data_IF_889126091620
#
_entry.id   IF_889126091620
#
_cell.length_a   1.000
_cell.length_b   1.000
_cell.length_c   1.000
_cell.angle_alpha   90.00
_cell.angle_beta   90.00
_cell.angle_gamma   90.00
#
_symmetry.space_group_name_H-M   'P 1'
#
loop_
_entity.id
_entity.type
_entity.pdbx_description
1 polymer ?
#
# COMPACT_ATOMS: atom_id res chain seq x y z
N UNK A 1 5.82 8.19 -14.70
CA UNK A 1 5.14 9.24 -13.61
C UNK A 1 6.10 9.20 -12.48
N UNK A 2 5.97 10.05 -12.04
CA UNK A 2 7.11 10.30 -10.57
C UNK A 2 6.72 9.49 -9.30
N UNK A 3 7.33 8.57 -8.87
CA UNK A 3 7.27 7.32 -7.84
C UNK A 3 6.81 7.75 -7.00
N UNK A 4 6.89 9.09 -6.32
CA UNK A 4 5.58 9.80 -5.22
C UNK A 4 4.26 9.95 -6.00
N UNK A 5 3.82 10.49 -7.12
CA UNK A 5 2.36 10.31 -7.78
C UNK A 5 2.20 8.80 -7.78
N UNK A 6 2.74 8.02 -8.21
CA UNK A 6 2.39 6.50 -8.40
C UNK A 6 1.68 6.16 -6.98
N UNK A 7 2.89 6.47 -5.83
CA UNK A 7 2.52 6.16 -4.41
C UNK A 7 0.72 7.08 -3.98
N UNK A 8 0.90 8.06 -4.05
CA UNK A 8 -0.11 8.99 -4.31
C UNK A 8 -1.50 8.28 -4.77
N UNK A 9 -1.30 8.18 -6.09
CA UNK A 9 -2.16 7.27 -6.86
C UNK A 9 -2.71 6.38 -6.87
N UNK A 10 -1.47 4.83 -6.03
CA UNK A 10 -2.37 4.05 -5.08
C UNK A 10 -3.02 4.09 -3.97
N UNK A 11 -2.34 4.82 -3.12
CA UNK A 11 -3.35 5.05 -2.04
C UNK A 11 -4.84 5.50 -2.02
N UNK A 12 -4.85 6.89 -3.26
CA UNK A 12 -6.25 7.08 -4.10
C UNK A 12 -6.95 5.97 -4.26
N UNK A 13 -6.42 4.98 -4.81
CA UNK A 13 -6.92 3.98 -5.35
C UNK A 13 -7.18 2.89 -4.22
N UNK A 14 -6.59 2.62 -3.32
CA UNK A 14 -6.78 1.73 -2.04
C UNK A 14 -7.89 2.07 -1.28
N UNK A 15 -8.34 3.69 -1.56
CA UNK A 15 -9.60 4.15 -0.81
C UNK A 15 -10.91 4.27 -1.41
N UNK A 16 -10.32 4.27 -2.80
CA UNK A 16 -12.09 4.16 -3.80
C UNK A 16 -11.70 2.85 -3.78
N UNK A 17 -11.26 1.78 -3.88
CA UNK A 17 -11.85 0.58 -3.61
C UNK A 17 -12.05 -0.37 -2.40
N UNK A 18 -11.73 0.47 -1.04
CA UNK A 18 -12.81 -0.20 0.15
C UNK A 18 -13.64 0.71 -0.13
N UNK A 19 -14.19 1.68 -0.13
CA UNK A 19 -15.55 2.39 -0.43
C UNK A 19 -16.22 1.48 -1.57
N UNK A 20 -16.02 0.96 -2.50
CA UNK A 20 -16.30 -0.05 -3.56
C UNK A 20 -16.77 -1.15 -3.11
N UNK A 21 -15.75 -1.54 -2.68
CA UNK A 21 -15.98 -3.21 -1.22
C UNK A 21 -16.65 -2.84 -0.13
N UNK A 22 -17.13 -1.96 0.53
CA UNK A 22 -17.91 -1.40 1.02
C UNK A 22 -19.11 -1.48 1.04
N UNK A 23 -19.35 -0.37 0.53
CA UNK A 23 -21.25 -0.16 -0.11
C UNK A 23 -21.55 -0.70 -1.00
N UNK A 24 -20.71 -1.05 -2.66
CA UNK A 24 -21.09 -1.46 -3.60
C UNK A 24 -21.55 -2.89 -4.27
N UNK A 25 -19.72 -3.99 -3.00
CA UNK A 25 -20.00 -5.55 -3.61
C UNK A 25 -19.09 -5.55 -2.25
N UNK A 26 -19.96 -5.63 -1.01
CA UNK A 26 -19.11 -6.66 0.28
C UNK A 26 -18.58 -7.56 0.07
N UNK A 27 -17.04 -7.01 0.28
CA UNK A 27 -16.02 -8.26 0.55
C UNK A 27 -14.86 -7.63 1.41
N UNK A 28 -14.66 -8.85 2.60
CA UNK A 28 -13.95 -8.40 3.48
C UNK A 28 -12.38 -8.54 2.85
N UNK A 29 -11.99 -10.00 1.84
CA UNK A 29 -10.91 -9.66 1.56
C UNK A 29 -10.23 -8.58 0.60
N UNK A 30 -11.43 -8.25 -0.37
CA UNK A 30 -11.06 -6.90 -1.08
C UNK A 30 -10.64 -6.32 -0.20
N UNK A 31 -11.85 -5.72 0.62
CA UNK A 31 -11.10 -4.19 1.91
C UNK A 31 -9.86 -4.66 2.65
N UNK A 32 -9.34 -5.83 3.13
CA UNK A 32 -7.92 -5.96 3.86
C UNK A 32 -7.00 -5.74 2.29
N UNK A 33 -6.97 -6.26 0.99
CA UNK A 33 -6.39 -5.40 0.14
C UNK A 33 -6.53 -3.99 0.02
N UNK A 34 -7.36 -3.33 -0.28
CA UNK A 34 -7.85 -1.99 -0.42
C UNK A 34 -7.17 -1.39 0.67
N UNK A 35 -7.12 -1.51 1.84
CA UNK A 35 -6.21 -1.23 3.44
C UNK A 35 -4.92 -1.41 2.99
N UNK A 36 -4.45 -2.52 2.92
CA UNK A 36 -2.91 -2.97 2.39
C UNK A 36 -2.40 -1.74 1.40
N UNK A 37 -2.99 -1.88 -0.02
CA UNK A 37 -2.64 -0.93 -1.12
C UNK A 37 -2.34 0.61 -0.17
N UNK A 38 -3.21 0.95 0.60
CA UNK A 38 -3.17 2.36 0.72
C UNK A 38 -2.20 2.45 1.70
N UNK A 39 -2.07 1.55 2.80
CA UNK A 39 -1.13 2.16 3.83
C UNK A 39 0.11 1.54 3.17
N UNK A 40 0.77 0.71 2.37
CA UNK A 40 1.64 0.02 2.18
C UNK A 40 1.54 1.02 0.59
N UNK A 41 1.16 1.89 0.02
CA UNK A 41 1.64 2.80 -0.63
C UNK A 41 2.42 4.00 0.38
N UNK A 42 2.08 3.92 1.57
CA UNK A 42 2.23 5.65 2.02
C UNK A 42 3.90 4.81 3.18
N UNK A 43 4.06 3.62 3.20
CA UNK A 43 5.08 3.55 3.71
C UNK A 43 6.59 3.57 3.10
N UNK A 44 6.59 4.08 2.00
CA UNK A 44 8.00 4.94 2.07
C UNK A 44 7.66 6.53 1.13
N UNK A 45 8.65 7.26 1.38
CA UNK A 45 8.29 8.34 0.78
C UNK A 45 9.60 8.69 -0.14
N UNK A 46 9.30 9.29 -1.54
CA UNK A 46 10.27 9.65 -2.38
C UNK A 46 10.92 10.81 -2.59
N UNK A 47 12.00 11.18 -2.08
CA UNK A 47 12.93 12.37 -2.08
C UNK A 47 13.72 11.95 -3.01
N UNK A 48 15.04 12.47 -2.74
CA UNK A 48 16.42 12.01 -3.39
C UNK A 48 16.62 10.65 -3.73
N UNK A 49 16.27 9.65 -2.09
CA UNK A 49 16.75 8.15 -2.04
C UNK A 49 14.81 8.28 -1.36
N UNK A 50 14.52 6.82 -1.48
CA UNK A 50 13.33 6.30 -0.66
C UNK A 50 13.43 6.22 0.60
N UNK A 51 12.80 6.50 1.56
CA UNK A 51 13.31 6.58 2.66
C UNK A 51 11.79 5.88 3.82
N UNK A 52 12.00 5.46 4.35
CA UNK A 52 10.65 4.41 5.29
C UNK A 52 10.58 5.65 6.24
N UNK A 53 9.15 5.83 6.18
CA UNK A 53 8.05 6.83 6.98
C UNK A 53 7.70 5.40 8.19
N UNK A 54 8.40 5.70 9.14
CA UNK A 54 7.86 5.23 10.52
C UNK A 54 6.94 4.91 11.16
N UNK A 55 5.76 6.15 10.85
CA UNK A 55 4.41 5.75 11.72
C UNK A 55 3.74 5.08 10.90
N UNK A 56 4.13 4.86 8.85
CA UNK A 56 3.23 4.30 8.16
C UNK A 56 3.55 2.96 8.05
N UNK A 57 4.92 2.53 8.84
CA UNK A 57 5.28 1.01 8.86
C UNK A 57 4.35 0.75 9.87
N UNK A 58 4.61 1.41 11.12
CA UNK A 58 3.84 0.95 12.25
C UNK A 58 2.46 0.68 12.52
N UNK A 59 1.73 1.79 11.45
CA UNK A 59 0.49 1.24 11.21
C UNK A 59 0.04 0.11 10.15
N UNK A 60 0.97 -0.05 9.42
CA UNK A 60 1.29 -1.45 8.77
C UNK A 60 1.36 -2.77 9.17
N UNK A 61 2.40 -2.68 10.04
CA UNK A 61 2.73 -3.76 11.30
C UNK A 61 1.09 -4.22 12.07
N UNK A 62 0.89 -2.74 12.71
CA UNK A 62 -0.30 -3.07 13.35
C UNK A 62 -1.60 -3.59 12.84
N UNK A 63 -1.52 -3.21 11.61
CA UNK A 63 -2.74 -3.59 10.68
C UNK A 63 -2.43 -4.86 9.94
N UNK A 64 -1.43 -5.02 10.19
CA UNK A 64 -0.84 -6.46 9.26
C UNK A 64 -0.80 -7.91 11.08
N UNK A 65 -0.98 -7.42 12.03
CA UNK A 65 -0.82 -8.01 13.19
C UNK A 65 -2.90 -8.07 13.20
N UNK A 66 -3.38 -7.47 13.19
CA UNK A 66 -4.81 -7.47 13.16
C UNK A 66 -5.39 -8.07 12.38
N UNK A 67 -4.94 -8.17 10.60
CA UNK A 67 -5.31 -8.92 9.65
C UNK A 67 -4.47 -10.42 9.84
N UNK A 68 -3.65 -10.92 10.55
CA UNK A 68 -3.35 -12.24 11.53
C UNK A 68 -4.23 -13.12 12.12
N UNK A 69 -4.84 -12.10 13.43
CA UNK A 69 -5.29 -12.62 14.34
C UNK A 69 -7.11 -12.68 13.97
N UNK A 70 -7.77 -11.23 13.03
CA UNK A 70 -8.75 -11.46 13.50
C UNK A 70 -9.52 -11.21 11.70
N UNK A 71 -8.64 -11.55 10.56
CA UNK A 71 -8.95 -11.17 8.78
C UNK A 71 -8.40 -11.80 7.86
N UNK A 72 -7.64 -10.61 7.06
CA UNK A 72 -7.38 -11.71 5.55
C UNK A 72 -6.18 -11.05 5.37
N UNK A 73 -4.87 -11.91 6.15
CA UNK A 73 -3.93 -11.35 5.70
C UNK A 73 -3.22 -11.51 4.60
N UNK A 74 -3.20 -12.59 3.99
CA UNK A 74 -3.09 -12.25 2.43
C UNK A 74 -3.08 -11.72 1.58
N UNK A 75 -4.70 -11.42 1.36
CA UNK A 75 -4.99 -10.12 0.65
C UNK A 75 -4.48 -8.83 1.01
N UNK A 76 -4.20 -8.46 2.30
CA UNK A 76 -3.91 -7.08 2.93
C UNK A 76 -2.06 -6.98 2.60
N UNK A 77 -1.25 -8.43 2.42
CA UNK A 77 0.06 -8.63 2.39
C UNK A 77 0.34 -8.16 0.58
N UNK A 78 -0.66 -8.53 0.02
CA UNK A 78 -0.75 -8.53 -1.35
C UNK A 78 -0.87 -6.99 -1.32
N UNK A 79 -1.94 -6.36 -0.91
CA UNK A 79 -2.40 -4.81 -1.21
C UNK A 79 -1.10 -4.41 -0.70
N UNK A 80 0.30 -4.43 0.54
CA UNK A 80 0.70 -3.71 0.79
C UNK A 80 2.24 -3.77 -0.27
N UNK A 81 2.16 -5.31 -0.54
CA UNK A 81 3.65 -5.04 -1.77
C UNK A 81 3.23 -5.13 -2.64
N UNK A 82 1.76 -4.79 -3.40
CA UNK A 82 1.80 -3.84 -4.75
C UNK A 82 1.34 -2.16 -4.30
N UNK A 83 1.49 -1.59 -3.38
CA UNK A 83 1.43 -0.57 -2.80
C UNK A 83 3.13 0.03 -2.47
N UNK A 84 3.65 -0.38 -1.91
CA UNK A 84 5.08 -0.18 -1.73
C UNK A 84 5.64 -0.59 -2.83
N UNK A 85 6.02 -1.39 -3.54
CA UNK A 85 6.35 -2.34 -4.78
C UNK A 85 6.33 -1.67 -5.60
N UNK A 86 5.33 -1.24 -6.31
CA UNK A 86 5.10 -0.45 -7.75
C UNK A 86 5.64 0.70 -7.61
N UNK A 87 5.81 1.74 -7.01
CA UNK A 87 6.47 3.02 -6.44
C UNK A 87 8.16 3.22 -6.64
N UNK A 88 8.28 1.55 -5.60
CA UNK A 88 9.62 1.17 -5.31
C UNK A 88 10.56 0.91 -7.08
N UNK A 89 9.83 -0.37 -7.38
CA UNK A 89 9.98 -0.61 -9.35
C UNK A 89 10.10 0.31 -9.81
N UNK A 90 8.95 1.63 -9.49
CA UNK A 90 9.38 3.05 -10.56
C UNK A 90 10.81 3.93 -9.93
N UNK A 91 10.96 3.08 -8.88
CA UNK A 91 11.96 4.47 -8.87
C UNK A 91 13.42 3.92 -9.03
N UNK A 92 13.27 2.54 -8.75
CA UNK A 92 14.77 2.04 -9.37
C UNK A 92 14.90 1.88 -10.83
N UNK A 93 13.81 1.63 -12.04
CA UNK A 93 14.02 1.79 -13.07
C UNK A 93 14.35 3.39 -13.66
N UNK A 94 13.70 4.45 -12.94
CA UNK A 94 14.33 5.97 -13.30
C UNK A 94 15.99 6.22 -12.51
N UNK A 95 16.38 5.44 -11.49
CA UNK A 95 17.89 5.68 -11.41
C UNK A 95 18.38 3.92 -11.59
N UNK A 96 18.66 3.39 -12.84
CA UNK A 96 19.50 2.42 -12.81
C UNK A 96 20.92 1.89 -12.26
N UNK A 97 20.94 1.19 -11.35
CA UNK A 97 21.96 1.19 -10.66
C UNK A 97 23.71 1.39 -11.49
N UNK A 98 24.29 2.73 -11.05
CA UNK A 98 25.55 2.68 -11.83
C UNK A 98 26.74 1.33 -10.68
#
# INVERSE_FOLDING_TARGET
>A
MEPNRLAQALALMGVAAYAFFLFLRPNQAGMALAVGLFVGAMTLAYGEKPFPVPFFLGLYALLLLLQLLFGHPLPFLLGGVLGAGLPYLAYRLRKPAR
#
